data_IF_722536126439
#
_entry.id   IF_722536126439
#
_cell.length_a   1.000
_cell.length_b   1.000
_cell.length_c   1.000
_cell.angle_alpha   90.00
_cell.angle_beta   90.00
_cell.angle_gamma   90.00
#
_symmetry.space_group_name_H-M   'P 1'
#
loop_
_entity.id
_entity.type
_entity.pdbx_description
1 polymer ?
#
# COMPACT_ATOMS: atom_id res chain seq x y z
N UNK A 1 30.90 64.80 -68.78
CA UNK A 1 31.34 63.57 -68.75
C UNK A 1 31.79 63.81 -67.60
N UNK A 2 31.21 62.68 -66.55
CA UNK A 2 31.26 62.75 -64.91
C UNK A 2 31.05 61.32 -64.99
N UNK A 3 32.01 60.44 -64.88
CA UNK A 3 32.42 59.28 -64.17
C UNK A 3 31.73 59.02 -62.73
N UNK A 4 30.39 58.23 -62.36
CA UNK A 4 30.62 57.91 -60.83
C UNK A 4 30.68 56.33 -61.01
N UNK A 5 31.71 56.40 -59.86
CA UNK A 5 32.32 54.67 -59.31
C UNK A 5 31.00 53.93 -58.85
N UNK A 6 30.72 52.88 -58.91
CA UNK A 6 30.26 51.99 -58.21
C UNK A 6 30.56 51.20 -56.64
N UNK A 7 30.19 52.04 -56.03
CA UNK A 7 30.71 50.95 -54.32
C UNK A 7 30.19 49.55 -54.12
N UNK A 8 30.76 48.38 -54.49
CA UNK A 8 30.45 47.26 -54.29
C UNK A 8 30.30 47.34 -52.37
N UNK A 9 29.12 46.88 -51.63
CA UNK A 9 28.61 46.98 -50.46
C UNK A 9 28.89 45.29 -50.19
N UNK A 10 29.67 44.70 -49.30
CA UNK A 10 29.77 43.24 -49.04
C UNK A 10 28.96 43.62 -47.88
N UNK A 11 27.90 42.40 -47.79
CA UNK A 11 26.92 42.38 -46.57
C UNK A 11 27.65 40.88 -45.81
N UNK A 12 28.52 40.76 -44.96
CA UNK A 12 28.96 39.81 -44.13
C UNK A 12 27.30 39.36 -42.98
N UNK A 13 27.04 37.89 -43.76
CA UNK A 13 26.36 37.26 -43.17
C UNK A 13 26.92 36.74 -41.78
N UNK A 14 26.58 37.16 -40.75
CA UNK A 14 26.79 36.34 -39.16
C UNK A 14 25.94 35.02 -39.00
N UNK A 15 26.10 33.83 -39.50
CA UNK A 15 25.53 32.88 -38.73
C UNK A 15 25.64 32.75 -37.54
N UNK A 16 24.36 33.10 -36.71
CA UNK A 16 24.20 32.95 -34.99
C UNK A 16 24.11 31.20 -35.04
N UNK A 17 25.55 30.85 -34.63
CA UNK A 17 24.61 29.09 -33.64
C UNK A 17 23.87 29.31 -32.79
N UNK A 18 22.44 29.38 -32.47
CA UNK A 18 21.44 29.56 -31.76
C UNK A 18 21.35 27.71 -31.16
N UNK A 19 22.51 27.36 -29.97
CA UNK A 19 22.67 26.40 -28.71
C UNK A 19 21.49 26.40 -28.29
N UNK A 20 20.53 25.22 -28.62
CA UNK A 20 19.32 24.90 -27.94
C UNK A 20 20.04 24.78 -26.35
N UNK A 21 19.24 25.11 -25.58
CA UNK A 21 19.75 24.19 -24.08
C UNK A 21 19.02 23.14 -24.27
N UNK A 22 19.93 21.75 -23.47
CA UNK A 22 19.27 20.79 -23.42
C UNK A 22 18.24 20.92 -22.24
N UNK A 23 16.45 20.51 -22.63
CA UNK A 23 15.56 20.05 -22.43
C UNK A 23 16.11 18.85 -20.52
N UNK A 24 15.92 19.78 -19.51
CA UNK A 24 15.59 18.85 -18.23
C UNK A 24 14.78 17.48 -18.66
N UNK A 25 15.75 16.53 -18.60
CA UNK A 25 14.85 15.05 -18.71
C UNK A 25 14.43 15.09 -17.86
N UNK A 26 12.89 14.65 -17.58
CA UNK A 26 11.90 14.08 -16.45
C UNK A 26 12.25 13.03 -16.32
N UNK A 27 12.69 13.04 -14.91
CA UNK A 27 12.90 11.71 -14.35
C UNK A 27 12.06 10.72 -14.74
N UNK A 28 12.19 9.41 -14.94
CA UNK A 28 11.53 8.56 -15.88
C UNK A 28 11.13 7.46 -14.45
N UNK A 29 10.51 7.11 -14.86
CA UNK A 29 9.60 6.26 -13.53
C UNK A 29 10.37 5.76 -12.68
N UNK A 30 10.23 5.65 -11.28
CA UNK A 30 11.22 5.12 -10.39
C UNK A 30 11.44 3.26 -10.57
N UNK A 31 12.57 2.67 -10.66
CA UNK A 31 12.22 1.13 -10.75
C UNK A 31 11.32 0.57 -9.81
N UNK A 32 10.69 -0.53 -9.67
CA UNK A 32 10.32 -0.93 -8.44
C UNK A 32 11.33 -1.63 -7.66
N UNK A 33 10.71 -1.05 -6.50
CA UNK A 33 11.48 -1.61 -4.93
C UNK A 33 11.72 -3.17 -5.81
N UNK A 34 13.11 -3.72 -5.16
CA UNK A 34 13.29 -5.08 -4.97
C UNK A 34 12.57 -6.08 -3.73
N UNK A 35 12.01 -7.11 -4.05
CA UNK A 35 11.42 -8.09 -2.67
C UNK A 35 12.70 -8.85 -1.67
N UNK A 36 12.15 -8.63 -0.15
CA UNK A 36 13.51 -8.72 0.78
C UNK A 36 12.94 -10.42 0.79
N UNK A 37 13.88 -11.14 1.39
CA UNK A 37 13.48 -12.21 1.89
C UNK A 37 13.52 -12.03 3.62
N UNK A 38 13.93 -11.25 4.33
CA UNK A 38 13.80 -10.75 6.03
C UNK A 38 13.42 -9.27 5.59
N UNK A 39 11.99 -9.08 6.52
CA UNK A 39 12.43 -7.54 7.21
C UNK A 39 13.58 -7.19 7.89
N UNK A 40 13.34 -5.60 8.43
CA UNK A 40 14.40 -5.72 9.94
C UNK A 40 13.50 -5.48 10.80
N UNK A 41 12.51 -5.81 11.07
CA UNK A 41 11.68 -5.37 12.41
C UNK A 41 11.05 -7.05 12.55
N UNK A 42 10.59 -7.37 13.79
CA UNK A 42 10.05 -9.03 14.17
C UNK A 42 8.40 -8.86 14.66
N UNK A 43 8.35 -7.26 15.10
CA UNK A 43 6.93 -7.53 16.11
C UNK A 43 6.22 -5.93 14.80
N UNK A 44 4.88 -6.48 14.81
CA UNK A 44 4.12 -5.09 14.28
C UNK A 44 2.55 -5.49 14.96
N UNK A 45 2.13 -3.96 15.24
CA UNK A 45 0.93 -4.38 15.39
C UNK A 45 -0.20 -3.39 14.41
N UNK A 46 -1.32 -3.84 14.93
CA UNK A 46 -2.65 -2.79 13.87
C UNK A 46 -3.95 -3.40 15.16
N UNK A 47 -4.18 -1.87 15.08
CA UNK A 47 -5.39 -1.28 15.97
C UNK A 47 -6.37 -0.85 15.36
N UNK A 48 -7.57 -2.30 15.02
CA UNK A 48 -8.54 -1.78 14.13
C UNK A 48 -9.84 -1.10 14.23
N UNK A 49 -10.36 0.55 13.90
CA UNK A 49 -11.27 1.06 14.22
C UNK A 49 -12.40 0.89 13.06
N UNK A 50 -13.22 1.15 13.40
CA UNK A 50 -14.69 0.63 12.65
C UNK A 50 -14.75 1.90 11.57
N UNK A 51 -15.38 1.17 10.46
CA UNK A 51 -15.67 1.90 9.22
C UNK A 51 -16.90 1.62 8.71
N UNK A 52 -17.67 2.85 7.62
CA UNK A 52 -18.52 2.72 6.90
C UNK A 52 -19.74 2.47 8.25
N UNK A 53 -19.54 3.41 9.09
CA UNK A 53 -20.73 3.30 10.38
C UNK A 53 -21.16 1.44 10.93
N UNK A 54 -19.99 0.93 11.27
CA UNK A 54 -20.27 -0.32 11.79
C UNK A 54 -19.67 -0.24 13.16
N UNK A 55 -19.44 -1.43 13.67
CA UNK A 55 -19.20 -1.15 15.02
C UNK A 55 -17.90 -2.65 15.27
N UNK A 56 -17.54 -2.50 14.19
CA UNK A 56 -15.98 -3.99 14.10
C UNK A 56 -15.00 -3.22 14.05
N UNK A 57 -13.91 -3.70 15.35
CA UNK A 57 -12.87 -3.22 15.64
C UNK A 57 -12.23 -4.36 16.77
N UNK A 58 -10.85 -4.32 16.69
CA UNK A 58 -9.91 -5.20 17.23
C UNK A 58 -8.72 -5.28 17.58
N UNK A 59 -7.48 -5.45 17.60
CA UNK A 59 -6.61 -5.31 17.83
C UNK A 59 -5.48 -7.19 17.45
N UNK A 60 -5.29 -6.61 15.99
CA UNK A 60 -3.99 -7.61 15.60
C UNK A 60 -2.93 -7.66 15.64
N UNK A 61 -1.62 -8.30 16.97
CA UNK A 61 -0.41 -8.42 16.77
C UNK A 61 0.07 -9.32 15.51
N UNK A 62 1.32 -8.90 15.21
CA UNK A 62 1.91 -9.35 13.56
C UNK A 62 3.28 -9.74 14.40
N UNK A 63 4.07 -11.09 13.77
CA UNK A 63 5.40 -11.55 14.16
C UNK A 63 5.96 -11.93 12.72
N UNK A 64 7.08 -11.51 12.07
CA UNK A 64 7.75 -12.40 11.15
C UNK A 64 7.93 -13.24 11.10
N UNK A 65 8.26 -14.39 10.43
CA UNK A 65 8.06 -15.86 10.21
C UNK A 65 8.55 -16.36 8.58
N UNK A 66 9.78 -17.29 8.95
CA UNK A 66 10.27 -17.34 7.99
C UNK A 66 9.55 -17.90 6.58
N UNK A 67 8.03 -18.02 6.39
CA UNK A 67 7.19 -18.10 5.21
C UNK A 67 6.50 -16.50 4.64
N UNK A 68 6.35 -15.33 5.67
CA UNK A 68 6.17 -14.16 5.71
C UNK A 68 5.34 -13.56 6.65
N UNK A 69 4.26 -12.98 7.36
CA UNK A 69 3.66 -12.63 8.29
C UNK A 69 2.90 -13.10 9.40
N UNK A 70 2.87 -13.62 10.17
CA UNK A 70 1.76 -14.10 11.29
C UNK A 70 0.79 -13.13 11.85
N UNK A 71 -0.23 -13.29 11.34
CA UNK A 71 -1.51 -12.34 11.73
C UNK A 71 -2.15 -12.30 13.24
N UNK A 72 -2.11 -12.47 14.62
CA UNK A 72 -3.07 -13.20 15.18
C UNK A 72 -3.29 -12.09 16.21
N UNK A 73 -4.89 -12.47 16.79
CA UNK A 73 -5.70 -11.30 17.73
C UNK A 73 -7.14 -11.55 17.64
N UNK A 74 -7.72 -10.08 18.13
CA UNK A 74 -9.08 -10.88 17.98
C UNK A 74 -10.09 -9.25 17.15
N UNK A 75 -11.06 -9.65 16.19
CA UNK A 75 -12.14 -8.90 15.92
C UNK A 75 -13.52 -8.36 16.61
N UNK A 76 -13.76 -7.84 17.09
CA UNK A 76 -15.40 -7.55 17.58
C UNK A 76 -16.54 -6.99 16.70
N UNK A 77 -17.67 -6.69 16.61
CA UNK A 77 -18.45 -5.99 16.30
C UNK A 77 -19.16 -6.55 15.07
N UNK A 78 -18.75 -7.75 14.41
CA UNK A 78 -18.48 -8.34 13.46
C UNK A 78 -20.18 -9.23 13.12
N UNK A 79 -21.07 -8.97 12.10
CA UNK A 79 -21.80 -10.00 11.65
C UNK A 79 -21.92 -11.72 12.37
N UNK A 80 -22.84 -11.80 13.21
CA UNK A 80 -22.92 -13.07 14.25
C UNK A 80 -22.76 -14.24 13.02
N UNK A 81 -22.16 -15.00 13.19
CA UNK A 81 -21.24 -16.31 11.97
C UNK A 81 -21.69 -15.94 10.93
N UNK A 82 -21.19 -14.40 11.07
CA UNK A 82 -20.81 -13.64 9.65
C UNK A 82 -19.25 -14.85 9.11
N UNK A 83 -19.40 -14.15 7.49
CA UNK A 83 -17.86 -14.61 7.27
C UNK A 83 -17.00 -13.43 6.39
N UNK A 84 -16.11 -13.01 6.54
CA UNK A 84 -15.30 -11.97 6.78
C UNK A 84 -13.97 -11.55 5.79
N UNK A 85 -13.36 -11.12 5.37
CA UNK A 85 -12.14 -11.17 5.15
C UNK A 85 -11.27 -10.08 5.66
N UNK A 86 -9.95 -10.25 6.15
CA UNK A 86 -9.25 -9.18 6.78
C UNK A 86 -7.80 -9.20 5.65
N UNK A 87 -7.80 -7.93 5.18
CA UNK A 87 -6.48 -8.29 4.08
C UNK A 87 -6.05 -6.96 4.30
N UNK A 88 -4.30 -7.31 4.03
CA UNK A 88 -3.47 -6.20 3.63
C UNK A 88 -3.87 -5.28 2.90
N UNK A 89 -3.99 -3.86 2.89
CA UNK A 89 -4.18 -2.39 1.77
C UNK A 89 -2.93 -2.07 1.86
N UNK A 90 -2.85 -1.43 0.47
CA UNK A 90 -1.62 -0.32 -0.37
C UNK A 90 -1.24 0.42 0.49
N UNK A 91 -2.20 1.26 1.13
CA UNK A 91 -1.80 2.12 1.84
C UNK A 91 -1.93 2.56 3.18
N UNK A 92 -0.76 2.98 4.15
CA UNK A 92 -1.43 3.42 5.48
C UNK A 92 -1.88 4.33 6.46
N UNK A 93 -3.10 4.48 5.18
CA UNK A 93 -4.11 5.32 5.66
C UNK A 93 -5.84 4.98 5.89
N UNK A 94 -6.13 5.39 7.28
CA UNK A 94 -7.63 4.81 7.20
C UNK A 94 -8.09 5.64 7.87
N UNK A 95 -7.73 7.21 7.16
CA UNK A 95 -8.83 8.80 7.56
C UNK A 95 -10.29 8.65 6.91
N UNK A 96 -10.38 7.95 5.46
CA UNK A 96 -11.92 8.42 4.86
C UNK A 96 -12.63 7.23 5.71
N UNK A 97 -13.66 7.71 6.27
CA UNK A 97 -14.87 7.13 6.59
C UNK A 97 -15.22 5.79 6.56
N UNK A 98 -15.50 5.69 5.30
CA UNK A 98 -15.55 4.19 4.60
C UNK A 98 -13.93 3.34 4.61
N UNK A 99 -12.88 3.51 4.85
CA UNK A 99 -11.43 3.21 4.65
C UNK A 99 -11.06 3.41 3.51
N UNK A 100 -11.64 4.10 2.35
CA UNK A 100 -11.04 3.56 0.66
C UNK A 100 -9.75 4.56 0.70
N UNK A 101 -9.33 5.33 1.44
CA UNK A 101 -7.90 5.93 1.56
C UNK A 101 -6.78 4.91 1.79
N UNK A 102 -7.47 3.73 2.35
CA UNK A 102 -6.33 2.54 2.50
C UNK A 102 -5.58 1.90 1.32
N UNK A 103 -6.78 2.51 -0.25
CA UNK A 103 -6.29 2.12 -1.29
C UNK A 103 -6.57 0.64 -1.84
N UNK A 104 -5.97 -0.30 -2.72
CA UNK A 104 -6.16 -1.26 -3.23
C UNK A 104 -5.76 -2.52 -2.27
N UNK A 105 -5.92 -3.79 -2.77
CA UNK A 105 -5.37 -4.65 -1.97
C UNK A 105 -4.17 -4.87 -1.97
N UNK A 106 -3.31 -5.42 -1.43
CA UNK A 106 -2.11 -5.64 -1.53
C UNK A 106 -1.30 -6.73 -1.48
N UNK A 107 -0.69 -7.31 -2.82
CA UNK A 107 -0.10 -8.93 -2.69
C UNK A 107 1.13 -8.30 -2.05
N UNK A 108 1.69 -9.14 -1.16
CA UNK A 108 2.78 -8.89 -0.76
C UNK A 108 3.86 -9.81 -1.29
N UNK A 109 3.18 -11.35 -2.63
CA UNK A 109 3.55 -12.38 -3.26
C UNK A 109 4.30 -11.61 -4.57
N UNK A 110 3.20 -10.56 -4.80
CA UNK A 110 3.00 -10.19 -6.64
C UNK A 110 2.64 -11.15 -7.79
N UNK A 111 2.17 -12.00 -7.33
CA UNK A 111 1.67 -12.96 -8.50
C UNK A 111 0.45 -12.88 -8.88
N UNK A 112 -0.37 -11.75 -7.92
CA UNK A 112 -1.54 -11.66 -8.18
C UNK A 112 -2.29 -11.99 -7.14
N UNK A 113 -3.36 -11.66 -6.50
CA UNK A 113 -4.19 -12.17 -5.71
C UNK A 113 -5.44 -13.41 -6.18
N UNK A 114 -4.88 -14.74 -6.09
CA UNK A 114 -4.83 -15.85 -5.50
C UNK A 114 -5.80 -16.87 -4.76
N UNK A 115 -6.22 -16.08 -3.82
CA UNK A 115 -6.21 -16.74 -1.89
C UNK A 115 -7.32 -15.79 -1.53
N UNK A 116 -8.46 -16.25 -2.15
CA UNK A 116 -9.53 -15.95 -1.82
C UNK A 116 -10.17 -16.84 -0.48
N UNK A 117 -9.22 -17.47 -0.18
CA UNK A 117 -9.61 -18.81 1.17
C UNK A 117 -8.46 -18.54 2.41
N UNK A 118 -7.55 -17.48 2.50
CA UNK A 118 -6.53 -17.73 3.85
C UNK A 118 -6.86 -16.03 4.16
N UNK A 119 -7.55 -15.17 3.53
CA UNK A 119 -7.93 -14.35 4.09
C UNK A 119 -9.23 -14.05 4.74
N UNK A 120 -9.70 -15.10 5.01
CA UNK A 120 -11.26 -15.61 5.55
C UNK A 120 -11.14 -15.69 6.70
N UNK A 121 -11.99 -14.87 7.45
CA UNK A 121 -12.49 -14.90 9.20
C UNK A 121 -13.93 -15.24 9.40
N UNK A 122 -14.14 -15.82 10.68
CA UNK A 122 -15.64 -16.16 10.61
C UNK A 122 -15.51 -15.67 12.08
N UNK A 123 -16.89 -15.46 12.33
CA UNK A 123 -17.56 -14.77 13.88
C UNK A 123 -18.27 -15.33 14.37
N UNK A 124 -18.10 -15.71 15.67
CA UNK A 124 -18.81 -16.96 16.32
C UNK A 124 -20.49 -16.00 16.72
N UNK A 125 -21.03 -16.58 17.67
CA UNK A 125 -22.19 -16.00 18.06
C UNK A 125 -22.86 -15.14 18.88
N UNK A 126 -21.48 -14.50 19.06
CA UNK A 126 -21.14 -12.68 19.79
C UNK A 126 -20.70 -11.99 19.18
N UNK A 127 -20.28 -12.29 17.78
CA UNK A 127 -19.85 -11.33 16.65
C UNK A 127 -18.36 -11.10 16.70
N UNK A 128 -17.54 -11.75 17.45
CA UNK A 128 -15.94 -12.04 17.69
C UNK A 128 -15.64 -13.11 16.74
N UNK A 129 -14.26 -12.52 16.11
CA UNK A 129 -13.68 -13.46 15.22
C UNK A 129 -12.03 -13.60 15.74
N UNK A 130 -11.27 -14.83 16.37
CA UNK A 130 -10.19 -15.28 16.24
C UNK A 130 -9.40 -15.01 14.86
N UNK A 131 -8.35 -14.55 15.31
CA UNK A 131 -7.64 -14.31 13.67
C UNK A 131 -6.09 -14.98 13.71
N UNK A 132 -6.17 -16.38 13.17
CA UNK A 132 -4.52 -16.62 12.93
C UNK A 132 -3.92 -17.05 11.37
N UNK A 133 -3.69 -15.69 11.09
CA UNK A 133 -3.62 -16.10 9.34
C UNK A 133 -1.77 -15.98 9.42
N UNK A 134 -1.55 -16.17 8.14
CA UNK A 134 0.02 -15.72 7.29
C UNK A 134 -0.24 -15.14 6.10
N UNK A 135 0.23 -13.70 6.31
CA UNK A 135 0.52 -13.05 4.88
C UNK A 135 1.85 -14.08 4.74
N UNK A 136 1.97 -14.17 3.36
CA UNK A 136 2.82 -15.23 2.37
C UNK A 136 3.93 -14.23 1.92
N UNK A 137 4.93 -14.21 1.89
CA UNK A 137 5.53 -13.66 1.56
C UNK A 137 6.24 -11.86 2.00
N UNK A 138 5.61 -11.74 2.77
CA UNK A 138 5.44 -10.58 3.37
C UNK A 138 6.80 -10.49 4.46
N UNK A 139 7.09 -9.19 4.67
CA UNK A 139 8.03 -8.95 5.28
C UNK A 139 7.80 -7.64 6.40
N UNK A 140 8.51 -7.69 7.83
CA UNK A 140 8.21 -6.73 8.38
C UNK A 140 9.75 -5.21 8.51
N UNK A 141 9.28 -4.23 7.89
CA UNK A 141 10.11 -3.54 7.85
C UNK A 141 11.28 -3.04 6.67
N UNK A 142 12.13 -2.04 6.79
CA UNK A 142 12.97 -2.09 5.55
C UNK A 142 12.53 -1.72 4.42
N UNK A 143 11.40 -1.08 4.11
CA UNK A 143 11.13 -0.32 3.08
C UNK A 143 11.18 -1.52 1.55
N UNK A 144 11.33 -2.63 1.41
CA UNK A 144 11.15 -3.85 0.11
C UNK A 144 9.70 -3.53 -0.07
N UNK A 145 9.61 -4.46 -2.00
CA UNK A 145 8.27 -4.21 -2.53
C UNK A 145 7.44 -4.86 -1.76
N UNK A 146 7.63 -5.99 -0.70
CA UNK A 146 6.70 -6.84 0.00
C UNK A 146 6.99 -6.66 1.78
N UNK A 147 6.93 -5.46 1.81
CA UNK A 147 7.18 -4.46 3.41
C UNK A 147 5.70 -4.61 3.68
N UNK A 148 4.98 -4.87 4.71
CA UNK A 148 3.64 -4.75 4.90
C UNK A 148 3.45 -3.37 6.40
N UNK A 149 4.64 -2.97 6.93
CA UNK A 149 4.69 -1.91 7.77
C UNK A 149 4.35 -1.08 6.82
N UNK A 150 3.80 0.10 7.91
CA UNK A 150 3.26 1.28 7.66
C UNK A 150 2.45 1.20 6.40
N UNK A 151 1.56 -0.25 5.97
CA UNK A 151 0.35 -0.24 5.31
C UNK A 151 -0.85 -0.30 5.93
N UNK A 152 -2.17 -0.53 5.55
CA UNK A 152 -3.15 -1.22 6.80
C UNK A 152 -3.95 -2.29 6.37
N UNK A 153 -4.35 -2.90 7.79
CA UNK A 153 -5.41 -4.16 7.99
C UNK A 153 -6.70 -3.57 7.50
N UNK A 154 -7.77 -4.35 6.52
CA UNK A 154 -8.95 -3.61 6.39
C UNK A 154 -9.64 -4.45 6.80
N UNK A 155 -10.56 -4.80 7.57
CA UNK A 155 -11.57 -6.09 7.44
C UNK A 155 -12.99 -5.62 6.32
N UNK A 156 -13.35 -7.04 5.60
CA UNK A 156 -14.38 -6.34 4.39
C UNK A 156 -15.46 -7.03 4.69
N UNK A 157 -16.61 -6.50 5.00
CA UNK A 157 -17.74 -7.24 5.29
C UNK A 157 -18.67 -7.94 4.00
N UNK A 158 -18.90 -9.22 4.74
CA UNK A 158 -19.71 -10.25 3.64
C UNK A 158 -21.12 -10.11 3.61
N UNK A 159 -21.87 -9.47 4.39
CA UNK A 159 -23.45 -9.32 4.14
C UNK A 159 -23.85 -9.32 2.80
N UNK A 160 -24.87 -9.95 2.41
CA UNK A 160 -25.77 -9.86 1.31
C UNK A 160 -26.10 -8.38 1.02
N UNK A 161 -25.55 -8.03 -0.19
CA UNK A 161 -25.90 -6.83 -1.03
C UNK A 161 -24.52 -5.83 -0.28
N UNK A 162 -23.93 -6.47 0.84
CA UNK A 162 -22.64 -5.34 1.18
C UNK A 162 -21.00 -6.20 0.84
N UNK A 163 -21.10 -7.06 0.08
CA UNK A 163 -19.95 -7.86 -0.38
C UNK A 163 -18.60 -6.66 -0.29
N UNK A 164 -17.55 -6.26 0.08
CA UNK A 164 -16.67 -5.43 -0.21
C UNK A 164 -16.74 -4.13 0.04
N UNK A 165 -17.64 -3.92 1.03
CA UNK A 165 -17.72 -2.94 2.27
C UNK A 165 -16.37 -2.76 3.04
N UNK A 166 -15.72 -1.86 3.11
CA UNK A 166 -14.44 -1.94 4.72
C UNK A 166 -15.64 -1.72 5.77
N UNK A 167 -15.51 -2.59 6.75
CA UNK A 167 -15.84 -2.32 8.11
C UNK A 167 -15.24 -1.94 9.24
N UNK A 168 -13.56 -2.36 9.00
CA UNK A 168 -12.78 -1.80 9.84
C UNK A 168 -11.33 -1.63 9.02
N UNK A 169 -10.40 -0.33 9.87
CA UNK A 169 -9.66 -0.05 9.06
C UNK A 169 -8.46 0.06 10.49
N UNK A 170 -6.93 -0.26 10.34
CA UNK A 170 -5.95 0.04 11.51
C UNK A 170 -4.63 -0.27 10.39
N UNK A 171 -3.64 1.26 10.97
CA UNK A 171 -2.35 1.24 10.40
C UNK A 171 -1.86 0.11 10.32
N UNK A 172 -0.58 -0.50 10.12
CA UNK A 172 0.10 -1.43 10.67
C UNK A 172 1.75 -0.49 11.05
N UNK A 173 1.82 -0.78 12.45
CA UNK A 173 2.99 0.34 13.05
C UNK A 173 3.99 -0.95 14.01
N UNK A 174 5.18 -0.84 13.65
CA UNK A 174 6.16 -2.03 14.35
C UNK A 174 5.86 -1.29 15.85
N UNK A 175 6.64 -2.23 16.11
CA UNK A 175 6.30 -2.80 17.73
C UNK A 175 7.63 -2.32 17.91
N UNK A 176 7.92 -1.71 19.38
CA UNK A 176 9.60 -1.45 19.59
C UNK A 176 9.91 -3.09 19.97
N UNK A 177 11.00 -3.41 19.71
CA UNK A 177 11.87 -4.50 20.06
C UNK A 177 11.54 -4.60 21.21
N UNK A 178 10.96 -5.99 21.55
CA UNK A 178 11.56 -6.34 23.23
C UNK A 178 9.47 -6.46 23.87
N UNK A 179 8.28 -5.59 23.08
CA UNK A 179 6.79 -5.75 23.38
C UNK A 179 6.39 -7.06 23.21
N UNK A 180 5.61 -7.98 24.48
CA UNK A 180 4.90 -8.96 24.70
C UNK A 180 3.81 -8.54 23.79
#
# INVERSE_FOLDING_TARGET
MRRIPAALAATLLLAACASTPPTPREPGPAAPLPRADAGTATAARANLAAASATLASGRIDLRAEAAGVRLSGEIGGLSRHGAHVLQVHARGDCSAVDASSAGPYFDATGQGATDGGSDRIVADGRGVSRVDQLVRGAVLGGGAANDIAGRSLVVLGSTPGATGARIACGVITLAPDGAP
#
